data_IF_594416308663
#
_entry.id   IF_594416308663
#
_cell.length_a   1.000
_cell.length_b   1.000
_cell.length_c   1.000
_cell.angle_alpha   90.00
_cell.angle_beta   90.00
_cell.angle_gamma   90.00
#
_symmetry.space_group_name_H-M   'P 1'
#
loop_
_entity.id
_entity.type
_entity.pdbx_description
1 polymer ?
#
# COMPACT_ATOMS: atom_id res chain seq x y z
N UNK A 1 -30.73 5.78 -12.58
CA UNK A 1 -30.32 5.29 -11.88
C UNK A 1 -29.16 5.39 -12.69
N UNK A 2 -27.91 6.15 -12.12
CA UNK A 2 -26.55 5.78 -13.08
C UNK A 2 -25.78 4.68 -12.08
N UNK A 3 -25.51 3.32 -12.51
CA UNK A 3 -24.96 2.52 -11.88
C UNK A 3 -23.31 2.91 -12.05
N UNK A 4 -23.21 3.61 -10.73
CA UNK A 4 -21.22 3.61 -10.36
C UNK A 4 -20.89 2.41 -10.42
N UNK A 5 -20.34 2.12 -11.42
CA UNK A 5 -19.28 0.40 -11.83
C UNK A 5 -17.95 1.58 -11.19
N UNK A 6 -17.56 1.37 -9.40
CA UNK A 6 -16.61 1.53 -9.11
C UNK A 6 -15.79 -0.40 -9.72
N UNK A 7 -15.37 -0.01 -10.72
CA UNK A 7 -14.35 -0.96 -11.29
C UNK A 7 -13.29 -1.62 -10.57
N UNK A 8 -13.25 -2.82 -10.41
CA UNK A 8 -11.95 -2.56 -9.19
C UNK A 8 -10.42 -1.93 -10.41
N UNK A 9 -9.74 -1.44 -9.90
CA UNK A 9 -8.11 -1.20 -10.40
C UNK A 9 -6.88 -1.60 -9.56
N UNK A 10 -6.21 -1.61 -10.22
CA UNK A 10 -4.44 -2.27 -9.66
C UNK A 10 -4.23 -1.50 -8.76
N UNK A 11 -3.85 -1.93 -7.49
CA UNK A 11 -3.12 -0.98 -6.34
C UNK A 11 -2.01 -1.40 -6.33
N UNK A 12 -0.68 -0.66 -6.56
CA UNK A 12 0.60 -1.30 -5.77
C UNK A 12 0.94 -0.91 -4.80
N UNK A 13 1.37 -1.93 -3.87
CA UNK A 13 1.08 -1.75 -2.05
C UNK A 13 2.59 -1.85 -1.95
N UNK A 14 3.45 -1.18 -1.60
CA UNK A 14 4.83 -1.32 -0.83
C UNK A 14 5.05 -1.88 0.62
N UNK A 15 5.84 -3.00 0.84
CA UNK A 15 6.25 -3.39 1.81
C UNK A 15 7.51 -4.12 2.21
N UNK A 16 8.05 -3.19 3.30
CA UNK A 16 9.75 -3.25 3.70
C UNK A 16 9.33 -3.87 5.33
N UNK A 17 10.24 -4.71 5.09
CA UNK A 17 10.43 -5.83 6.47
C UNK A 17 9.07 -5.70 6.94
N UNK A 18 8.03 -6.53 6.30
CA UNK A 18 6.72 -6.98 6.80
C UNK A 18 5.55 -5.86 7.11
N UNK A 19 6.49 -4.07 7.25
CA UNK A 19 5.38 -2.82 6.93
C UNK A 19 4.74 -2.60 6.07
N UNK A 20 3.81 -2.50 5.23
CA UNK A 20 3.13 -1.98 4.37
C UNK A 20 3.44 0.03 4.93
N UNK A 21 3.87 0.31 3.68
CA UNK A 21 4.60 1.52 3.26
C UNK A 21 3.69 2.77 2.99
N UNK A 22 3.63 1.99 1.80
CA UNK A 22 2.79 3.08 1.06
C UNK A 22 1.60 1.72 -0.04
N UNK A 23 1.23 2.89 -0.82
CA UNK A 23 0.10 2.44 -1.77
C UNK A 23 -0.66 3.74 -2.73
N UNK A 24 -0.72 3.06 -3.63
CA UNK A 24 -1.27 4.09 -4.64
C UNK A 24 -2.02 2.95 -6.61
N UNK A 25 -2.28 3.76 -7.16
CA UNK A 25 -2.64 3.13 -8.41
C UNK A 25 -2.05 3.25 -9.61
N UNK A 26 -1.01 4.67 -9.45
CA UNK A 26 -0.02 5.27 -10.97
C UNK A 26 1.73 4.29 -10.44
N UNK A 27 2.26 3.88 -11.03
CA UNK A 27 3.73 3.14 -11.15
C UNK A 27 4.42 3.51 -10.55
N UNK A 28 5.13 4.70 -11.58
CA UNK A 28 5.91 5.65 -11.52
C UNK A 28 5.58 6.34 -10.00
N UNK A 29 4.79 6.76 -9.72
CA UNK A 29 4.89 7.57 -8.16
C UNK A 29 5.00 6.12 -7.45
N UNK A 30 4.86 4.96 -7.52
CA UNK A 30 5.08 4.29 -6.52
C UNK A 30 6.57 3.35 -6.63
N UNK A 31 7.22 3.69 -7.10
CA UNK A 31 8.51 3.69 -7.56
C UNK A 31 9.51 4.55 -6.66
N UNK A 32 9.00 5.69 -7.07
CA UNK A 32 9.33 6.66 -6.34
C UNK A 32 9.32 6.80 -5.07
N UNK A 33 8.11 6.46 -4.73
CA UNK A 33 7.51 6.37 -3.24
C UNK A 33 8.62 5.61 -2.36
N UNK A 34 8.63 3.99 -3.20
CA UNK A 34 9.66 2.75 -2.54
C UNK A 34 11.00 3.40 -2.12
N UNK A 35 11.52 4.41 -2.88
CA UNK A 35 13.14 4.35 -2.74
C UNK A 35 12.89 5.53 -1.43
N UNK A 36 12.09 6.59 -1.65
CA UNK A 36 11.84 7.34 -0.45
C UNK A 36 11.79 6.46 0.47
N UNK A 37 11.13 5.50 1.07
CA UNK A 37 10.76 5.18 2.37
C UNK A 37 11.91 3.76 2.68
N UNK A 38 12.51 3.07 1.78
CA UNK A 38 13.99 2.62 1.77
C UNK A 38 15.08 3.30 2.29
N UNK A 39 15.35 4.75 1.65
CA UNK A 39 16.38 5.67 1.84
C UNK A 39 15.54 5.77 3.72
N UNK A 40 14.73 6.33 4.56
CA UNK A 40 14.07 6.42 5.57
C UNK A 40 14.35 5.60 6.52
N UNK A 41 15.29 3.85 5.75
CA UNK A 41 14.64 2.76 6.70
C UNK A 41 16.53 2.13 6.25
N UNK A 42 17.46 2.65 7.22
CA UNK A 42 19.07 2.48 6.24
C UNK A 42 19.17 0.51 6.56
N UNK A 43 18.91 -0.54 7.35
CA UNK A 43 18.93 -1.27 7.61
C UNK A 43 17.90 -2.76 7.36
N UNK A 44 17.02 -2.06 6.30
CA UNK A 44 15.67 -2.86 5.59
C UNK A 44 16.54 -3.78 5.09
N UNK A 45 16.00 -5.45 5.33
CA UNK A 45 16.04 -6.59 4.59
C UNK A 45 15.48 -6.87 3.24
N UNK A 46 14.07 -6.45 3.42
CA UNK A 46 13.43 -7.66 2.52
C UNK A 46 12.39 -5.49 2.06
N UNK A 47 12.23 -5.88 0.35
CA UNK A 47 11.83 -4.34 0.05
C UNK A 47 11.04 -5.42 -1.30
N UNK A 48 9.21 -5.26 -1.32
CA UNK A 48 9.01 -5.94 -2.48
C UNK A 48 7.50 -4.72 -2.76
N UNK A 49 7.16 -5.11 -3.78
CA UNK A 49 6.02 -3.94 -4.29
C UNK A 49 5.10 -5.25 -5.04
N UNK A 50 3.74 -5.54 -4.49
CA UNK A 50 2.71 -6.25 -4.68
C UNK A 50 1.76 -5.63 -5.28
N UNK A 51 0.66 -5.96 -6.44
CA UNK A 51 -0.69 -5.85 -7.07
C UNK A 51 -1.78 -6.02 -6.58
N UNK A 52 -3.11 -5.61 -5.96
CA UNK A 52 -3.68 -6.08 -5.36
C UNK A 52 -5.22 -5.21 -6.10
N UNK A 53 -5.96 -5.87 -7.02
CA UNK A 53 -7.27 -5.49 -7.66
C UNK A 53 -8.31 -5.29 -6.32
N UNK A 54 -8.77 -4.08 -6.25
CA UNK A 54 -9.72 -3.57 -5.29
C UNK A 54 -10.38 -1.81 -5.95
N UNK A 55 -11.63 -1.24 -5.41
CA UNK A 55 -12.59 -0.47 -5.71
C UNK A 55 -11.90 0.72 -4.97
N UNK A 56 -10.86 0.57 -3.83
CA UNK A 56 -10.28 1.80 -3.05
C UNK A 56 -8.84 1.62 -2.53
N UNK A 57 -7.72 2.38 -2.11
CA UNK A 57 -6.45 2.44 -1.82
C UNK A 57 -6.47 1.04 0.15
N UNK A 58 -7.47 1.38 0.63
CA UNK A 58 -8.18 1.20 1.88
C UNK A 58 -8.28 -0.59 1.60
N UNK A 59 -9.29 -0.53 0.49
CA UNK A 59 -9.59 -1.80 0.22
C UNK A 59 -8.59 -2.61 -0.24
N UNK A 60 -7.86 -2.45 -0.95
CA UNK A 60 -6.54 -2.75 -1.48
C UNK A 60 -5.28 -3.23 -0.15
N UNK A 61 -4.76 -2.34 0.20
CA UNK A 61 -4.30 -2.67 1.93
C UNK A 61 -4.90 -3.49 2.83
N UNK A 62 -5.87 -3.39 2.90
CA UNK A 62 -6.39 -4.20 3.70
C UNK A 62 -6.42 -6.15 3.27
N UNK A 63 -6.58 -6.39 2.36
CA UNK A 63 -6.11 -7.36 1.38
C UNK A 63 -4.70 -7.69 1.14
N UNK A 64 -4.48 -6.89 1.00
CA UNK A 64 -2.51 -7.11 1.50
C UNK A 64 -2.35 -7.46 2.35
N UNK A 65 -2.65 -6.75 3.61
CA UNK A 65 -2.51 -7.06 4.63
C UNK A 65 -2.84 -8.89 5.35
N UNK A 66 -3.74 -9.02 5.31
CA UNK A 66 -5.00 -10.46 5.48
C UNK A 66 -4.03 -11.20 4.29
N UNK A 67 -4.03 -11.57 2.90
CA UNK A 67 -2.50 -12.45 2.24
C UNK A 67 -2.17 -12.52 2.58
N UNK A 68 -1.22 -11.56 3.24
CA UNK A 68 0.27 -12.07 3.64
C UNK A 68 0.41 -11.91 5.01
N UNK A 69 -0.47 -11.81 6.02
CA UNK A 69 -0.59 -12.29 7.43
C UNK A 69 0.17 -10.80 8.26
N UNK A 70 0.45 -9.71 7.19
CA UNK A 70 0.71 -8.38 7.79
C UNK A 70 -0.16 -7.75 8.56
N UNK A 71 0.22 -7.05 10.14
CA UNK A 71 -0.34 -6.73 11.34
C UNK A 71 0.22 -5.30 11.53
N UNK A 72 1.45 -4.54 10.17
CA UNK A 72 1.80 -3.22 10.48
C UNK A 72 1.87 -2.54 9.53
N UNK A 73 1.27 -1.20 9.55
CA UNK A 73 1.18 -0.07 8.28
C UNK A 73 2.22 1.09 9.08
N UNK A 74 2.67 1.65 8.35
CA UNK A 74 3.85 2.87 8.34
C UNK A 74 2.59 3.87 8.92
N UNK A 75 3.64 5.16 9.51
CA UNK A 75 2.52 6.15 10.34
C UNK A 75 2.37 7.31 9.04
N UNK A 76 2.86 7.34 8.09
CA UNK A 76 2.33 8.20 6.86
C UNK A 76 1.37 7.00 6.19
N UNK A 77 1.32 6.01 6.13
CA UNK A 77 0.32 5.45 5.89
C UNK A 77 -1.22 5.10 6.48
N UNK A 78 -0.62 5.03 7.41
CA UNK A 78 -2.28 5.32 8.68
C UNK A 78 -2.32 6.91 8.46
N UNK A 79 -1.95 7.69 8.76
CA UNK A 79 -2.28 9.01 8.34
C UNK A 79 -3.02 9.09 7.18
N UNK A 80 -2.30 8.74 6.31
CA UNK A 80 -3.21 8.73 4.60
C UNK A 80 -4.48 7.80 4.39
N UNK A 81 -4.57 6.51 5.10
CA UNK A 81 -5.93 6.22 5.01
C UNK A 81 -6.75 6.71 6.36
N UNK A 82 -6.36 7.75 6.76
CA UNK A 82 -7.33 8.24 7.81
C UNK A 82 -7.68 7.08 8.98
N UNK A 83 -6.93 6.14 9.39
CA UNK A 83 -6.75 5.34 10.15
C UNK A 83 -6.78 6.10 11.77
N UNK A 84 -7.77 6.09 12.78
CA UNK A 84 -7.29 6.32 13.87
C UNK A 84 -6.62 5.42 14.87
N UNK A 85 -5.98 5.71 15.03
CA UNK A 85 -5.08 4.53 16.35
C UNK A 85 -6.02 3.98 16.80
#
# INVERSE_FOLDING_TARGET
MSMKFAHNVGWYVVIIDEVVVAAGCDFNTMINRQEREKAERPNHQDCKMVTFYAKNKKQAVKACMESMSLYSLSVSLRAELRLKG
#
